data_IF_305259202956
#
_entry.id   IF_305259202956
#
_cell.length_a   1.000
_cell.length_b   1.000
_cell.length_c   1.000
_cell.angle_alpha   90.00
_cell.angle_beta   90.00
_cell.angle_gamma   90.00
#
_symmetry.space_group_name_H-M   'P 1'
#
loop_
_entity.id
_entity.type
_entity.pdbx_description
1 polymer ?
#
# COMPACT_ATOMS: atom_id res chain seq x y z
N UNK A 1 22.16 16.03 8.84
CA UNK A 1 22.07 15.11 10.12
C UNK A 1 21.94 14.19 10.25
N UNK A 2 22.42 13.39 11.42
CA UNK A 2 22.87 12.05 11.58
C UNK A 2 21.44 11.07 11.52
N UNK A 3 21.45 10.30 10.67
CA UNK A 3 20.59 9.47 10.12
C UNK A 3 19.92 8.19 11.41
N UNK A 4 20.34 8.04 12.03
CA UNK A 4 19.84 7.49 13.47
C UNK A 4 19.07 8.43 14.26
N UNK A 5 19.14 9.57 14.24
CA UNK A 5 18.45 10.93 14.31
C UNK A 5 17.07 10.90 14.24
N UNK A 6 17.41 11.04 12.79
CA UNK A 6 16.01 10.71 12.10
C UNK A 6 15.15 9.77 11.97
N UNK A 7 15.72 8.67 12.20
CA UNK A 7 15.16 6.68 12.18
C UNK A 7 14.09 7.42 13.61
N UNK A 8 15.11 8.14 14.69
CA UNK A 8 14.43 8.20 15.85
C UNK A 8 13.38 8.53 15.88
N UNK A 9 13.35 10.02 15.06
CA UNK A 9 11.83 11.22 14.89
C UNK A 9 10.89 10.19 14.23
N UNK A 10 11.61 9.63 13.05
CA UNK A 10 10.40 9.11 12.25
C UNK A 10 9.79 7.62 13.73
N UNK A 11 10.21 7.28 14.04
CA UNK A 11 9.68 5.78 15.23
C UNK A 11 8.77 6.59 16.35
N UNK A 12 9.24 7.72 16.65
CA UNK A 12 7.58 8.94 17.33
C UNK A 12 7.07 9.02 17.42
N UNK A 13 6.61 8.93 15.54
CA UNK A 13 5.01 9.50 14.79
C UNK A 13 3.99 8.45 15.26
N UNK A 14 2.82 8.63 15.45
CA UNK A 14 1.83 7.93 15.49
C UNK A 14 1.08 7.27 14.22
N UNK A 15 1.04 6.04 13.58
CA UNK A 15 0.37 5.47 12.17
C UNK A 15 -0.61 4.32 12.38
N UNK A 16 -1.82 4.90 11.72
CA UNK A 16 -2.59 3.50 11.66
C UNK A 16 -1.96 2.31 10.48
N UNK A 17 -2.09 1.14 10.61
CA UNK A 17 -1.41 0.21 9.70
C UNK A 17 -2.63 0.03 8.48
N UNK A 18 -2.19 0.80 7.28
CA UNK A 18 -3.08 0.23 6.23
C UNK A 18 -2.51 -0.80 5.16
N UNK A 19 -3.34 -1.18 4.37
CA UNK A 19 -3.54 -2.38 3.12
C UNK A 19 -3.40 -1.54 2.16
N UNK A 20 -2.78 -1.27 1.20
CA UNK A 20 -2.47 -0.79 0.09
C UNK A 20 -2.98 -1.85 -0.88
N UNK A 21 -4.02 -1.82 -1.92
CA UNK A 21 -4.16 -2.87 -3.00
C UNK A 21 -4.35 -2.36 -4.19
N UNK A 22 -4.04 -3.02 -5.54
CA UNK A 22 -4.37 -2.97 -6.99
C UNK A 22 -4.48 -3.97 -7.67
N UNK A 23 -5.39 -3.91 -8.93
CA UNK A 23 -5.07 -5.36 -9.62
C UNK A 23 -5.19 -4.63 -10.85
N UNK A 24 -4.61 -5.46 -11.80
CA UNK A 24 -4.72 -5.22 -13.40
C UNK A 24 -3.99 -6.39 -14.13
N UNK A 25 -4.89 -6.71 -15.37
CA UNK A 25 -4.69 -7.79 -16.18
C UNK A 25 -4.61 -9.38 -15.30
N UNK A 26 -5.71 -9.54 -14.33
CA UNK A 26 -5.49 -10.90 -13.86
C UNK A 26 -4.69 -10.69 -12.54
N UNK A 27 -3.98 -9.71 -12.36
CA UNK A 27 -2.65 -9.41 -11.27
C UNK A 27 -2.81 -8.58 -10.38
N UNK A 28 -2.81 -9.02 -9.05
CA UNK A 28 -2.82 -8.57 -8.11
C UNK A 28 -1.53 -8.11 -7.38
N UNK A 29 -1.62 -6.55 -6.82
CA UNK A 29 -0.35 -6.65 -5.89
C UNK A 29 -1.21 -5.39 -4.79
N UNK A 30 -0.34 -6.04 -3.58
CA UNK A 30 -0.72 -5.81 -2.12
C UNK A 30 0.11 -5.04 -1.25
N UNK A 31 0.75 -4.17 -0.44
CA UNK A 31 1.02 -3.55 0.63
C UNK A 31 0.91 -3.82 1.81
N UNK A 32 1.43 -3.63 2.91
CA UNK A 32 0.99 -2.72 4.19
C UNK A 32 2.19 -1.30 4.05
N UNK A 33 1.33 -0.07 4.26
CA UNK A 33 1.66 0.79 4.06
C UNK A 33 1.38 1.78 5.34
N UNK A 34 1.79 2.14 5.94
CA UNK A 34 1.58 3.25 7.09
C UNK A 34 1.39 4.63 7.04
N UNK A 35 1.88 5.03 5.76
CA UNK A 35 2.35 6.39 4.93
C UNK A 35 0.70 7.16 4.64
N UNK A 36 -0.38 6.53 5.06
CA UNK A 36 -1.18 7.36 4.26
C UNK A 36 -1.90 8.34 4.93
N UNK A 37 -2.36 9.65 4.19
CA UNK A 37 -3.07 10.79 5.01
C UNK A 37 -3.76 11.40 3.86
N UNK A 38 -4.69 12.12 4.81
CA UNK A 38 -5.77 12.74 3.84
C UNK A 38 -5.20 14.34 3.71
N UNK A 39 -5.46 14.75 2.20
CA UNK A 39 -4.99 15.25 1.60
C UNK A 39 -6.27 16.83 1.26
N UNK A 40 -7.23 16.43 0.91
CA UNK A 40 -8.20 17.01 0.53
C UNK A 40 -9.24 16.73 0.69
N UNK A 41 -10.88 17.54 1.52
CA UNK A 41 -11.96 16.82 2.19
C UNK A 41 -12.65 17.19 0.81
N UNK A 42 -12.30 17.96 -0.15
CA UNK A 42 -13.46 18.18 -1.45
C UNK A 42 -12.57 18.21 -2.47
N UNK A 43 -12.46 17.55 -3.64
CA UNK A 43 -12.86 16.54 -3.87
C UNK A 43 -11.93 15.41 -2.83
N UNK A 44 -12.48 14.60 -1.62
CA UNK A 44 -11.91 13.90 -0.85
C UNK A 44 -10.64 13.03 -1.71
N UNK A 45 -9.55 13.45 -1.15
CA UNK A 45 -8.16 13.06 -1.69
C UNK A 45 -7.20 12.58 -0.92
N UNK A 46 -6.22 11.29 -0.50
CA UNK A 46 -5.72 10.96 -0.02
C UNK A 46 -4.09 10.59 -0.51
N UNK A 47 -2.82 11.09 0.30
CA UNK A 47 -1.43 10.65 -0.50
C UNK A 47 -1.38 9.58 0.50
N UNK A 48 -0.49 8.53 -0.60
CA UNK A 48 0.38 7.31 -0.07
C UNK A 48 1.49 7.05 -0.04
N UNK A 49 2.54 6.55 0.92
CA UNK A 49 3.75 6.80 0.25
C UNK A 49 3.92 5.26 -0.15
N UNK A 50 4.48 4.64 -1.16
CA UNK A 50 4.68 3.53 -1.60
C UNK A 50 6.22 3.39 -1.70
N UNK A 51 7.18 2.32 -1.75
CA UNK A 51 8.43 1.72 -2.23
C UNK A 51 8.39 1.76 -3.35
N UNK A 52 9.16 2.39 -4.17
CA UNK A 52 9.88 2.98 -5.42
C UNK A 52 10.03 1.49 -6.12
N UNK A 53 9.65 1.44 -6.99
CA UNK A 53 9.40 0.24 -7.96
C UNK A 53 8.74 -1.05 -7.55
N UNK A 54 8.48 -0.90 -6.79
CA UNK A 54 6.72 -2.13 -6.21
C UNK A 54 5.80 -2.45 -7.91
N UNK A 55 5.46 -3.33 -7.51
CA UNK A 55 4.68 -3.95 -8.84
C UNK A 55 3.34 -2.89 -8.79
N UNK A 56 2.94 -2.84 -7.09
CA UNK A 56 1.96 -1.79 -7.06
C UNK A 56 1.94 -0.62 -7.83
N UNK A 57 2.94 0.38 -7.43
CA UNK A 57 3.77 1.35 -8.35
C UNK A 57 3.22 1.37 -10.10
N UNK A 58 3.97 0.53 -10.26
CA UNK A 58 3.67 0.33 -11.90
C UNK A 58 2.18 0.08 -12.23
N UNK A 59 1.05 -0.50 -11.44
CA UNK A 59 -0.32 -0.39 -11.83
C UNK A 59 -0.84 0.74 -12.14
N UNK A 60 -0.35 1.02 -10.67
CA UNK A 60 -1.21 2.55 -10.51
C UNK A 60 -0.81 3.45 -11.42
N UNK A 61 0.81 3.68 -12.09
CA UNK A 61 1.16 4.62 -12.91
C UNK A 61 0.58 3.96 -14.46
N UNK A 62 0.20 3.05 -14.54
CA UNK A 62 -0.78 2.34 -16.05
C UNK A 62 -1.82 2.81 -15.45
N UNK A 63 -2.67 3.86 -14.33
CA UNK A 63 -4.26 4.04 -14.44
C UNK A 63 -5.36 2.86 -13.74
N UNK A 64 -4.32 1.74 -12.86
CA UNK A 64 -5.01 0.75 -12.36
C UNK A 64 -6.05 1.53 -11.06
N UNK A 65 -7.06 1.19 -10.89
CA UNK A 65 -7.56 1.36 -9.66
C UNK A 65 -7.08 1.16 -8.22
N UNK A 66 -7.47 1.50 -7.23
CA UNK A 66 -6.67 0.72 -5.81
C UNK A 66 -7.61 1.63 -4.52
N UNK A 67 -7.51 0.61 -3.66
CA UNK A 67 -7.94 0.14 -2.72
C UNK A 67 -7.02 0.82 -1.28
N UNK A 68 -7.50 1.09 -0.17
CA UNK A 68 -6.89 1.64 1.08
C UNK A 68 -7.78 1.24 1.73
N UNK A 69 -7.22 0.24 2.42
CA UNK A 69 -8.05 -0.46 3.96
C UNK A 69 -7.28 -0.03 5.12
N UNK A 70 -7.82 0.58 6.28
CA UNK A 70 -7.40 0.90 7.38
C UNK A 70 -7.60 -0.29 8.44
N UNK A 71 -6.56 -0.79 8.83
CA UNK A 71 -6.52 -2.14 9.80
C UNK A 71 -7.38 -1.58 11.27
N UNK A 72 -8.36 -2.38 11.67
CA UNK A 72 -8.69 -2.76 12.89
C UNK A 72 -8.11 -3.07 13.70
N UNK A 73 -7.64 -2.59 15.23
CA UNK A 73 -7.22 -3.51 16.14
C UNK A 73 -7.69 -4.75 16.65
N UNK A 74 -6.64 -5.28 16.92
CA UNK A 74 -6.77 -7.14 16.39
C UNK A 74 -6.45 -7.81 14.95
N UNK A 75 -6.12 -6.72 13.84
CA UNK A 75 -6.14 -7.72 12.76
C UNK A 75 -4.44 -7.46 12.01
N UNK A 76 -3.95 -7.89 13.48
CA UNK A 76 -2.39 -7.86 13.43
C UNK A 76 -1.58 -9.25 12.22
N UNK A 77 -2.67 -10.15 11.97
CA UNK A 77 -2.44 -11.06 12.04
C UNK A 77 -2.14 -10.74 10.21
N UNK A 78 -3.60 -9.88 9.63
CA UNK A 78 -3.85 -9.75 8.19
C UNK A 78 -2.27 -8.31 7.72
N UNK A 79 -1.94 -7.58 8.75
CA UNK A 79 -0.80 -6.93 8.15
C UNK A 79 0.54 -8.32 8.02
N UNK A 80 0.99 -9.40 9.07
CA UNK A 80 2.28 -10.01 9.16
C UNK A 80 2.05 -10.84 7.69
N UNK A 81 0.79 -11.28 7.18
CA UNK A 81 0.43 -12.12 5.97
C UNK A 81 0.79 -11.42 4.78
N UNK A 82 0.39 -10.07 4.69
CA UNK A 82 0.79 -9.02 3.62
C UNK A 82 2.12 -8.62 3.01
N UNK A 83 2.69 -8.38 4.74
CA UNK A 83 4.18 -8.30 4.64
C UNK A 83 5.19 -9.77 4.36
N UNK A 84 4.53 -10.64 4.35
CA UNK A 84 5.28 -11.90 4.30
C UNK A 84 5.04 -11.87 2.28
N UNK A 85 4.15 -12.07 2.09
CA UNK A 85 3.62 -12.00 0.79
C UNK A 85 4.30 -10.74 -0.26
N UNK A 86 4.53 -9.70 0.25
CA UNK A 86 5.45 -8.36 -0.01
C UNK A 86 6.73 -9.08 -0.64
N UNK A 87 7.62 -9.37 0.62
CA UNK A 87 8.86 -9.76 0.70
C UNK A 87 9.16 -11.05 -0.42
N UNK A 88 8.40 -11.47 -1.26
CA UNK A 88 8.50 -12.64 -1.70
C UNK A 88 9.27 -12.16 -3.49
N UNK A 89 9.49 -10.77 -3.82
CA UNK A 89 9.51 -10.20 -4.95
C UNK A 89 11.48 -10.02 -5.28
N UNK A 90 11.83 -11.92 -5.29
CA UNK A 90 13.29 -11.84 -5.35
C UNK A 90 13.67 -13.00 -6.29
N UNK A 91 13.02 -13.99 -5.67
CA UNK A 91 13.35 -15.29 -6.46
C UNK A 91 12.04 -16.08 -6.63
N UNK A 92 12.56 -16.30 -8.18
CA UNK A 92 11.53 -17.55 -9.10
C UNK A 92 10.85 -18.65 -8.00
N UNK A 93 9.79 -18.25 -7.42
CA UNK A 93 8.73 -18.91 -6.79
C UNK A 93 7.39 -19.43 -7.45
N UNK A 94 7.22 -20.73 -7.58
CA UNK A 94 6.08 -20.80 -8.25
C UNK A 94 5.21 -20.25 -8.03
N UNK A 95 4.26 -19.55 -8.44
CA UNK A 95 3.01 -18.74 -8.28
C UNK A 95 1.60 -20.11 -8.44
N UNK A 96 2.05 -20.80 -6.91
CA UNK A 96 0.95 -21.82 -6.85
C UNK A 96 -0.65 -20.92 -7.13
N UNK A 97 -1.06 -21.54 -8.16
CA UNK A 97 -2.70 -22.01 -8.47
C UNK A 97 -3.08 -23.01 -6.92
N UNK A 98 -3.39 -22.56 -6.01
CA UNK A 98 -4.29 -23.50 -4.75
C UNK A 98 -4.19 -22.07 -4.11
N UNK A 99 -4.79 -21.93 -3.29
CA UNK A 99 -6.56 -22.34 -3.19
C UNK A 99 -7.03 -21.60 -2.30
N UNK A 100 -8.63 -21.16 -2.50
CA UNK A 100 -10.11 -20.96 -2.02
C UNK A 100 -10.01 -19.48 -1.61
N UNK A 101 -10.38 -18.82 -2.11
CA UNK A 101 -10.67 -17.17 -1.41
C UNK A 101 -9.42 -16.67 -0.18
N UNK A 102 -8.82 -16.13 -0.89
CA UNK A 102 -8.37 -14.55 -0.23
C UNK A 102 -9.05 -13.79 0.28
N UNK A 103 -10.01 -13.84 1.00
CA UNK A 103 -11.59 -13.29 1.49
C UNK A 103 -10.86 -11.66 2.02
N UNK A 104 -10.23 -11.07 1.43
CA UNK A 104 -10.16 -9.67 1.61
C UNK A 104 -11.81 -9.34 1.35
N UNK A 105 -12.26 -9.44 2.15
CA UNK A 105 -13.84 -9.09 2.06
C UNK A 105 -14.29 -8.11 1.05
N UNK A 106 -15.31 -8.34 0.73
CA UNK A 106 -16.29 -7.63 -0.12
C UNK A 106 -16.85 -6.66 0.65
N UNK A 107 -16.04 -6.31 1.49
CA UNK A 107 -16.74 -4.70 1.98
C UNK A 107 -16.91 -3.95 1.15
N UNK A 108 -18.03 -2.92 1.00
CA UNK A 108 -17.99 -2.01 0.20
C UNK A 108 -16.74 -1.05 -0.18
N UNK A 109 -15.92 -1.39 -1.29
CA UNK A 109 -14.68 -0.60 -1.48
C UNK A 109 -15.05 0.81 -1.92
N UNK A 110 -14.84 2.00 -1.30
CA UNK A 110 -15.09 3.13 -1.74
C UNK A 110 -14.58 3.12 -2.47
N UNK A 111 -14.47 3.31 -3.86
CA UNK A 111 -14.59 3.60 -4.98
C UNK A 111 -13.78 4.97 -5.29
N UNK A 112 -12.56 5.62 -4.59
CA UNK A 112 -12.12 6.75 -4.79
C UNK A 112 -11.21 6.07 -5.86
N UNK A 113 -11.53 7.39 -6.54
CA UNK A 113 -10.58 7.49 -8.02
C UNK A 113 -9.57 8.66 -7.52
N UNK A 114 -8.67 8.01 -6.93
CA UNK A 114 -7.82 9.09 -6.22
C UNK A 114 -6.75 9.64 -7.72
N UNK A 115 -6.58 10.61 -8.09
CA UNK A 115 -5.53 11.02 -9.35
C UNK A 115 -3.93 10.51 -8.75
N UNK A 116 -3.04 9.65 -9.00
CA UNK A 116 -2.33 9.51 -8.32
C UNK A 116 -1.30 11.42 -8.47
N UNK A 117 -0.93 12.22 -7.77
CA UNK A 117 -0.57 13.22 -7.60
C UNK A 117 1.49 13.12 -7.57
N UNK A 118 1.93 13.31 -8.47
CA UNK A 118 3.56 13.42 -8.11
C UNK A 118 3.77 14.60 -7.32
N UNK A 119 4.73 14.49 -5.99
CA UNK A 119 5.25 15.13 -5.48
C UNK A 119 6.60 15.66 -5.93
N UNK A 120 7.08 16.13 -6.80
CA UNK A 120 8.59 16.24 -7.31
C UNK A 120 9.61 16.67 -6.58
N UNK A 121 10.39 15.53 -6.09
CA UNK A 121 11.72 16.05 -5.42
C UNK A 121 12.12 16.60 -6.06
N UNK A 122 13.14 17.86 -5.82
CA UNK A 122 13.93 18.79 -6.20
C UNK A 122 15.20 18.01 -6.94
N UNK A 123 15.67 18.34 -7.84
CA UNK A 123 16.94 17.51 -8.36
C UNK A 123 17.91 18.22 -7.52
N UNK A 124 19.24 17.28 -7.07
CA UNK A 124 20.18 17.75 -6.76
C UNK A 124 21.05 18.24 -7.39
#
# INVERSE_FOLDING_TARGET
MPEELMQQALRSLSYGACVVSTARNDEEATLLSPWVTQVNLEPPTLAVSLPAGSTLVDFLRAGAPFAVRVLRAGQRTIAEQVLRSDQGIGEDHPRTHADKECAVSRGRACRLRVRALRLRGKPR
#
